data_IF_163971827508
#
_entry.id   IF_163971827508
#
_cell.length_a   1.000
_cell.length_b   1.000
_cell.length_c   1.000
_cell.angle_alpha   90.00
_cell.angle_beta   90.00
_cell.angle_gamma   90.00
#
_symmetry.space_group_name_H-M   'P 1'
#
loop_
_entity.id
_entity.type
_entity.pdbx_description
1 polymer ?
#
# COMPACT_ATOMS: atom_id res chain seq x y z
N UNK A 1 -51.92 6.90 -69.11
CA UNK A 1 -51.16 5.84 -69.90
C UNK A 1 -49.81 5.25 -69.14
N UNK A 2 -50.41 3.96 -69.09
CA UNK A 2 -49.44 2.84 -68.31
C UNK A 2 -47.78 3.24 -68.01
N UNK A 3 -46.97 2.68 -66.76
CA UNK A 3 -47.04 0.95 -66.79
C UNK A 3 -46.22 1.64 -65.47
N UNK A 4 -46.38 0.82 -64.35
CA UNK A 4 -45.28 -0.58 -63.83
C UNK A 4 -44.16 0.11 -63.48
N UNK A 5 -43.61 -0.51 -61.84
CA UNK A 5 -43.98 -1.81 -60.73
C UNK A 5 -42.31 -2.21 -60.19
N UNK A 6 -42.53 -3.08 -59.55
CA UNK A 6 -41.26 -3.52 -58.50
C UNK A 6 -40.88 -2.37 -57.56
N UNK A 7 -40.56 -3.05 -56.61
CA UNK A 7 -40.14 -4.57 -55.86
C UNK A 7 -39.74 -4.17 -54.75
N UNK A 8 -40.35 -5.08 -53.52
CA UNK A 8 -39.61 -5.54 -52.23
C UNK A 8 -38.26 -4.85 -52.06
N UNK A 9 -37.57 -4.60 -51.07
CA UNK A 9 -36.68 -4.72 -49.93
C UNK A 9 -37.36 -4.71 -48.38
N UNK A 10 -37.08 -6.29 -48.52
CA UNK A 10 -36.50 -6.73 -47.18
C UNK A 10 -36.11 -6.24 -45.69
N UNK A 11 -36.91 -7.12 -44.88
CA UNK A 11 -36.83 -7.02 -43.19
C UNK A 11 -35.00 -7.61 -43.17
N UNK A 12 -34.18 -6.95 -42.29
CA UNK A 12 -32.92 -7.32 -42.17
C UNK A 12 -33.51 -7.70 -40.69
N UNK A 13 -33.26 -8.85 -40.42
CA UNK A 13 -33.49 -9.74 -38.93
C UNK A 13 -31.63 -9.81 -38.16
N UNK A 14 -31.71 -8.36 -37.69
CA UNK A 14 -30.26 -8.53 -36.98
C UNK A 14 -30.37 -9.91 -35.64
N UNK A 15 -30.07 -10.86 -36.18
CA UNK A 15 -30.30 -12.23 -34.82
C UNK A 15 -28.18 -11.75 -34.21
N UNK A 16 -29.01 -10.62 -32.63
CA UNK A 16 -28.08 -10.88 -31.69
C UNK A 16 -27.74 -12.25 -31.18
N UNK A 17 -26.54 -12.91 -31.77
CA UNK A 17 -25.54 -13.78 -30.93
C UNK A 17 -25.21 -12.86 -29.79
N UNK A 18 -26.07 -13.05 -28.60
CA UNK A 18 -25.70 -12.73 -27.36
C UNK A 18 -24.58 -13.95 -26.72
N UNK A 19 -23.65 -13.86 -26.97
CA UNK A 19 -21.77 -14.44 -26.71
C UNK A 19 -21.87 -14.29 -24.96
N UNK A 20 -22.84 -15.41 -24.49
CA UNK A 20 -22.78 -15.22 -22.34
C UNK A 20 -21.25 -15.67 -22.28
N UNK A 21 -20.23 -15.09 -21.93
CA UNK A 21 -19.01 -15.05 -21.42
C UNK A 21 -19.59 -15.24 -20.03
N UNK A 22 -19.07 -16.70 -19.28
CA UNK A 22 -18.99 -17.22 -18.24
C UNK A 22 -18.30 -16.22 -17.60
N UNK A 23 -18.66 -15.38 -16.18
CA UNK A 23 -18.74 -14.34 -15.37
C UNK A 23 -17.70 -15.41 -14.17
N UNK A 24 -16.98 -15.94 -14.30
CA UNK A 24 -16.29 -16.69 -13.02
C UNK A 24 -16.44 -15.56 -11.95
N UNK A 25 -17.18 -16.14 -11.21
CA UNK A 25 -17.10 -15.49 -9.98
C UNK A 25 -16.07 -15.71 -9.05
N UNK A 26 -15.22 -14.59 -8.81
CA UNK A 26 -13.81 -14.66 -8.04
C UNK A 26 -14.31 -15.61 -6.85
N UNK A 27 -13.34 -16.13 -6.36
CA UNK A 27 -13.96 -16.72 -4.91
C UNK A 27 -13.65 -15.58 -3.92
N UNK A 28 -14.89 -15.66 -3.27
CA UNK A 28 -14.60 -14.24 -2.10
C UNK A 28 -13.48 -14.59 -1.30
N UNK A 29 -12.93 -12.97 -1.66
CA UNK A 29 -11.70 -12.95 -0.32
C UNK A 29 -11.45 -13.61 1.11
N UNK A 30 -10.47 -14.51 1.87
CA UNK A 30 -10.58 -14.95 2.63
C UNK A 30 -10.78 -14.03 4.22
N UNK A 31 -11.35 -14.62 4.94
CA UNK A 31 -11.75 -13.83 6.12
C UNK A 31 -10.49 -13.17 6.41
N UNK A 32 -10.80 -12.05 7.29
CA UNK A 32 -9.51 -11.01 7.82
C UNK A 32 -9.17 -12.27 9.52
N UNK A 33 -8.11 -12.48 9.66
CA UNK A 33 -7.13 -13.05 10.72
C UNK A 33 -8.04 -12.23 11.79
N UNK A 34 -7.99 -13.31 13.05
CA UNK A 34 -8.79 -12.76 14.31
C UNK A 34 -7.83 -11.81 15.41
N UNK A 35 -8.22 -10.63 15.78
CA UNK A 35 -7.46 -10.05 16.25
C UNK A 35 -7.53 -10.66 17.62
N UNK A 36 -6.09 -10.77 18.19
CA UNK A 36 -6.42 -11.56 20.07
C UNK A 36 -5.97 -10.11 20.72
N UNK A 37 -5.04 -9.17 20.36
CA UNK A 37 -4.60 -8.14 21.49
C UNK A 37 -4.37 -6.82 20.09
N UNK A 38 -3.76 -5.27 20.30
CA UNK A 38 -3.48 -4.13 20.08
C UNK A 38 -1.95 -4.08 20.61
N UNK A 39 -1.11 -3.84 20.08
CA UNK A 39 0.54 -3.22 20.56
C UNK A 39 0.61 -1.93 20.42
N UNK A 40 1.24 -1.42 20.96
CA UNK A 40 1.73 0.15 20.80
C UNK A 40 2.92 0.46 19.63
N UNK A 41 2.90 0.46 18.66
CA UNK A 41 3.73 0.91 17.62
C UNK A 41 4.37 2.50 17.88
N UNK A 42 5.50 2.44 17.41
CA UNK A 42 6.21 4.12 17.28
C UNK A 42 7.19 3.81 16.57
N UNK A 43 7.16 5.05 15.11
CA UNK A 43 7.66 5.50 14.15
C UNK A 43 8.32 6.79 14.26
N UNK A 44 9.80 6.57 13.88
CA UNK A 44 10.21 8.15 13.83
C UNK A 44 11.01 7.66 12.10
N UNK A 45 10.34 9.44 11.97
CA UNK A 45 10.79 8.56 10.21
C UNK A 45 11.35 10.16 9.83
N UNK A 46 11.85 9.80 8.60
CA UNK A 46 13.23 10.94 8.24
C UNK A 46 12.53 11.06 6.46
N UNK A 47 13.13 11.95 6.28
CA UNK A 47 12.82 12.53 4.58
C UNK A 47 14.65 12.43 4.16
N UNK A 48 15.17 11.69 2.77
CA UNK A 48 16.41 11.79 2.75
C UNK A 48 16.14 12.38 1.62
N UNK A 49 17.00 13.06 1.19
CA UNK A 49 17.39 13.71 -0.04
C UNK A 49 18.46 13.63 -0.86
N UNK A 50 18.76 13.16 -1.85
CA UNK A 50 19.51 13.17 -2.91
C UNK A 50 19.82 13.66 -4.11
N UNK A 51 21.29 14.21 -4.27
CA UNK A 51 21.14 14.61 -5.83
C UNK A 51 22.82 13.75 -6.94
N UNK A 52 23.28 13.63 -7.47
CA UNK A 52 23.97 13.15 -8.41
C UNK A 52 24.61 11.66 -7.62
N UNK A 53 23.65 10.64 -6.60
CA UNK A 53 24.05 9.72 -5.99
C UNK A 53 24.82 9.95 -4.55
N UNK A 54 24.70 11.60 -4.42
CA UNK A 54 25.13 11.62 -2.86
C UNK A 54 23.86 12.15 -2.16
N UNK A 55 23.83 12.11 -0.63
CA UNK A 55 22.65 12.54 0.25
C UNK A 55 23.00 13.77 0.39
N UNK A 56 22.31 14.88 0.26
CA UNK A 56 22.42 16.40 0.48
C UNK A 56 21.75 16.68 1.30
N UNK A 57 20.49 16.21 2.13
CA UNK A 57 19.86 16.44 3.20
C UNK A 57 19.21 15.41 3.90
N UNK A 58 18.92 15.46 4.95
CA UNK A 58 18.33 14.39 6.08
C UNK A 58 17.45 15.43 6.69
N UNK A 59 16.10 15.19 6.60
CA UNK A 59 14.61 15.84 7.51
C UNK A 59 14.53 14.99 8.33
N UNK A 60 14.54 15.18 10.08
CA UNK A 60 13.28 14.30 10.89
C UNK A 60 12.15 15.18 10.68
N UNK A 61 10.94 14.34 10.33
CA UNK A 61 9.44 14.98 9.87
C UNK A 61 8.86 14.26 10.73
N UNK A 62 8.85 13.31 11.54
CA UNK A 62 8.01 12.79 12.27
C UNK A 62 8.27 12.36 13.41
N UNK A 63 7.80 11.89 14.96
CA UNK A 63 7.60 10.71 15.94
C UNK A 63 6.38 9.91 15.88
N UNK A 64 5.70 9.59 15.60
CA UNK A 64 4.28 9.61 16.07
C UNK A 64 4.20 7.74 16.81
N UNK A 65 2.85 7.84 17.45
CA UNK A 65 2.69 6.58 18.30
C UNK A 65 1.29 6.35 18.27
N UNK A 66 1.09 4.55 17.91
CA UNK A 66 -0.58 4.57 18.33
C UNK A 66 -0.25 2.81 18.21
N UNK A 67 -1.97 2.70 18.23
CA UNK A 67 -2.52 1.17 18.33
C UNK A 67 -2.37 0.87 17.14
N UNK A 68 -1.51 -0.66 17.16
CA UNK A 68 -1.98 -1.54 16.03
C UNK A 68 -2.18 -3.02 16.54
N UNK A 69 -2.93 -3.75 15.64
CA UNK A 69 -3.56 -4.89 15.83
C UNK A 69 -2.29 -6.01 16.05
N UNK A 70 -2.27 -7.04 17.01
CA UNK A 70 -2.08 -8.10 16.96
C UNK A 70 -3.02 -9.42 16.64
N UNK A 71 -2.38 -10.08 15.29
CA UNK A 71 -3.22 -11.04 15.02
C UNK A 71 -3.02 -12.99 15.25
N UNK A 72 -3.46 -13.70 15.32
CA UNK A 72 -2.95 -14.98 15.06
C UNK A 72 -2.71 -15.58 13.78
N UNK A 73 -1.64 -15.56 13.43
CA UNK A 73 -0.82 -16.15 12.17
C UNK A 73 -1.36 -17.56 11.72
N UNK A 74 -1.90 -17.54 10.66
CA UNK A 74 -1.89 -19.17 10.42
C UNK A 74 -0.99 -19.41 9.15
N UNK A 75 0.16 -18.87 8.85
CA UNK A 75 1.43 -18.60 8.16
C UNK A 75 1.54 -17.60 7.17
N UNK A 76 0.56 -16.20 7.21
CA UNK A 76 0.90 -14.78 6.60
C UNK A 76 0.52 -14.07 7.18
N UNK A 77 1.91 -13.40 7.86
CA UNK A 77 2.01 -11.80 7.74
C UNK A 77 1.77 -10.75 6.56
N UNK A 78 -0.15 -10.53 6.36
CA UNK A 78 -0.38 -9.94 5.29
C UNK A 78 -0.29 -8.42 5.51
N UNK A 79 0.00 -7.68 4.80
CA UNK A 79 0.23 -6.21 4.71
C UNK A 79 -1.42 -5.45 4.69
N UNK A 80 -2.21 -6.48 4.55
CA UNK A 80 -3.61 -6.38 3.94
C UNK A 80 -3.84 -5.80 5.59
N UNK A 81 -4.05 -6.16 6.39
CA UNK A 81 -4.25 -6.19 8.35
C UNK A 81 -3.22 -5.03 8.64
N UNK A 82 -2.81 -4.23 8.06
CA UNK A 82 -2.25 -3.24 8.59
C UNK A 82 -3.21 -2.21 9.58
N UNK A 83 -2.64 -1.21 10.54
CA UNK A 83 -3.58 -0.05 10.96
C UNK A 83 -2.64 1.10 10.89
N UNK A 84 -3.72 2.31 10.36
CA UNK A 84 -2.88 3.34 10.07
C UNK A 84 -2.18 4.29 11.98
N UNK A 85 -1.42 4.81 11.46
CA UNK A 85 -1.03 5.35 12.60
C UNK A 85 -1.61 7.07 12.47
N UNK A 86 -2.14 8.10 12.65
CA UNK A 86 -2.37 9.23 12.34
C UNK A 86 -1.17 10.20 12.81
N UNK A 87 -1.06 11.64 12.34
CA UNK A 87 -0.14 12.61 13.16
C UNK A 87 1.12 12.62 12.43
N UNK A 88 1.56 12.59 11.09
CA UNK A 88 2.53 12.15 10.21
C UNK A 88 2.56 13.63 9.36
N UNK A 89 2.91 14.59 9.05
CA UNK A 89 3.04 15.38 7.66
C UNK A 89 4.56 15.56 7.32
N UNK A 90 4.04 16.37 6.22
CA UNK A 90 5.84 16.80 5.01
C UNK A 90 5.45 17.92 4.89
N UNK A 91 6.27 18.87 4.96
CA UNK A 91 5.77 20.23 3.68
C UNK A 91 6.56 19.70 2.18
N UNK A 92 6.36 19.91 1.24
CA UNK A 92 6.69 19.17 0.18
C UNK A 92 6.35 20.42 -1.00
N UNK A 93 6.95 21.13 -1.49
CA UNK A 93 6.97 22.32 -3.21
C UNK A 93 5.72 22.61 -1.98
N UNK A 94 6.35 23.38 -1.39
CA UNK A 94 4.67 24.57 -0.60
C UNK A 94 3.44 23.61 0.19
N UNK A 95 3.27 22.73 -0.66
CA UNK A 95 2.34 21.96 0.24
C UNK A 95 2.71 21.20 1.51
N UNK A 96 1.12 20.91 2.39
CA UNK A 96 1.47 19.66 3.62
C UNK A 96 0.94 18.36 2.69
N UNK A 97 1.89 17.28 3.01
CA UNK A 97 1.65 16.20 2.42
C UNK A 97 1.54 15.47 3.67
N UNK A 98 0.23 14.58 3.87
CA UNK A 98 0.34 13.55 4.88
C UNK A 98 0.76 12.07 4.51
N UNK A 99 1.55 12.04 5.43
CA UNK A 99 2.41 10.52 5.54
C UNK A 99 1.77 8.95 6.08
N UNK A 100 1.21 8.41 5.55
CA UNK A 100 0.47 6.89 5.84
C UNK A 100 1.64 6.38 6.74
N UNK A 101 1.90 6.09 7.73
CA UNK A 101 1.91 5.01 8.43
C UNK A 101 1.40 4.45 9.16
N UNK A 102 1.77 3.27 9.24
CA UNK A 102 1.13 1.75 9.34
C UNK A 102 1.57 0.22 9.38
N UNK A 103 0.94 -0.03 10.72
CA UNK A 103 2.05 -1.71 10.73
C UNK A 103 0.78 -2.56 11.61
N UNK A 104 1.14 -3.76 12.08
CA UNK A 104 0.56 -5.03 12.27
C UNK A 104 1.87 -5.61 13.05
N UNK A 105 1.46 -7.11 13.83
CA UNK A 105 1.65 -8.25 14.16
C UNK A 105 0.90 -9.19 13.64
N UNK A 106 1.56 -10.32 13.54
CA UNK A 106 1.20 -11.90 13.29
C UNK A 106 1.90 -12.49 14.35
N UNK A 107 0.91 -13.24 15.61
CA UNK A 107 1.85 -14.57 16.63
C UNK A 107 1.03 -15.87 15.78
N UNK A 108 2.27 -16.95 15.62
CA UNK A 108 2.39 -17.93 14.73
C UNK A 108 1.72 -19.34 15.61
N UNK A 109 1.65 -20.47 15.28
CA UNK A 109 1.10 -21.46 16.13
C UNK A 109 2.75 -21.75 16.33
N UNK A 110 3.71 -21.65 17.15
CA UNK A 110 4.99 -21.45 17.46
C UNK A 110 5.92 -19.96 17.67
N UNK A 111 6.74 -20.54 18.51
CA UNK A 111 7.21 -19.04 19.15
C UNK A 111 8.09 -18.65 18.14
N UNK A 112 6.68 -17.81 16.95
CA UNK A 112 6.79 -17.23 15.98
C UNK A 112 6.76 -16.03 16.09
N UNK A 113 7.12 -14.42 15.94
CA UNK A 113 6.60 -13.60 15.93
C UNK A 113 6.59 -12.95 14.88
N UNK A 114 5.60 -12.24 13.20
CA UNK A 114 5.88 -11.34 12.28
C UNK A 114 5.32 -10.05 12.87
N UNK A 115 6.54 -9.16 12.14
CA UNK A 115 5.60 -8.14 12.37
C UNK A 115 6.12 -7.33 10.72
N UNK A 116 4.82 -6.24 10.51
CA UNK A 116 4.72 -5.52 9.11
C UNK A 116 4.84 -3.81 9.92
N UNK A 117 5.16 -3.46 8.60
CA UNK A 117 5.54 -1.73 8.86
C UNK A 117 5.73 -1.22 7.82
N UNK A 118 4.88 -0.04 7.51
CA UNK A 118 4.87 0.82 6.32
C UNK A 118 4.96 1.75 6.05
N UNK A 119 5.73 3.00 5.57
CA UNK A 119 5.59 4.29 5.90
C UNK A 119 5.65 5.19 4.38
N UNK A 120 4.36 5.36 3.64
CA UNK A 120 4.33 6.02 2.54
C UNK A 120 4.00 7.92 2.73
N UNK A 121 4.29 8.22 1.03
CA UNK A 121 3.83 9.64 0.83
C UNK A 121 3.22 9.66 -0.73
N UNK A 122 1.96 10.20 -0.94
CA UNK A 122 1.72 9.85 -1.85
C UNK A 122 0.88 11.63 -2.21
N UNK A 123 1.63 12.41 -2.68
CA UNK A 123 1.24 13.71 -3.30
C UNK A 123 0.31 13.84 -4.24
N UNK A 124 -0.98 14.17 -3.47
CA UNK A 124 -2.31 14.62 -4.57
C UNK A 124 -2.32 14.91 -6.16
N UNK A 125 -1.00 14.98 -6.58
CA UNK A 125 -0.91 14.87 -7.76
C UNK A 125 -0.19 14.40 -8.68
N UNK A 126 0.02 13.15 -7.71
CA UNK A 126 1.14 12.10 -8.18
C UNK A 126 0.55 10.97 -9.37
N UNK A 127 0.85 10.80 -10.27
CA UNK A 127 0.80 10.59 -11.87
C UNK A 127 0.72 9.09 -11.43
N UNK A 128 -0.45 8.12 -12.00
CA UNK A 128 -0.63 6.82 -12.17
C UNK A 128 0.79 6.06 -12.92
N UNK A 129 1.51 5.14 -12.77
CA UNK A 129 2.10 4.42 -13.64
C UNK A 129 1.27 3.51 -14.72
N UNK A 130 0.44 3.33 -14.58
CA UNK A 130 -0.51 2.77 -15.56
C UNK A 130 -1.78 3.01 -15.61
N UNK A 131 -2.89 3.08 -16.32
CA UNK A 131 -4.48 3.08 -16.58
C UNK A 131 -4.69 2.53 -14.85
N UNK A 132 -4.49 1.12 -14.49
CA UNK A 132 -5.18 0.64 -13.51
C UNK A 132 -4.41 0.31 -12.35
N UNK A 133 -3.01 1.25 -12.57
CA UNK A 133 -1.85 1.01 -11.44
C UNK A 133 -2.39 2.26 -10.39
N UNK A 134 -2.26 2.23 -9.01
CA UNK A 134 -2.50 3.62 -8.02
C UNK A 134 -1.41 4.82 -8.82
N UNK A 135 -1.81 5.53 -8.19
CA UNK A 135 -0.81 7.16 -7.95
C UNK A 135 0.59 6.21 -7.58
N UNK A 136 1.70 7.16 -8.06
CA UNK A 136 2.84 6.57 -7.21
C UNK A 136 3.33 7.23 -5.77
N UNK A 137 3.79 6.45 -5.02
CA UNK A 137 4.34 7.24 -4.11
C UNK A 137 5.53 8.28 -3.96
N UNK A 138 5.24 9.64 -3.50
CA UNK A 138 6.87 10.02 -3.56
C UNK A 138 8.54 9.50 -3.22
N UNK A 139 7.53 9.00 -2.06
CA UNK A 139 8.85 7.99 -1.05
C UNK A 139 7.94 6.91 -0.46
N UNK A 140 8.38 5.69 -0.64
CA UNK A 140 7.64 4.66 1.23
C UNK A 140 8.89 3.82 0.75
N UNK A 141 8.37 2.83 2.28
CA UNK A 141 9.19 2.11 2.94
C UNK A 141 8.63 1.42 3.69
N UNK A 142 8.90 0.09 3.85
CA UNK A 142 8.54 -0.84 4.22
C UNK A 142 9.28 -1.67 4.48
N UNK A 143 8.91 -2.85 5.63
CA UNK A 143 10.06 -3.80 6.24
C UNK A 143 8.73 -4.99 6.18
N UNK A 144 9.19 -6.09 6.59
CA UNK A 144 8.77 -7.48 7.53
C UNK A 144 9.70 -7.99 8.18
N UNK A 145 9.33 -7.93 9.16
CA UNK A 145 10.10 -8.88 9.96
C UNK A 145 9.96 -10.27 10.95
N UNK A 146 10.93 -10.66 11.05
CA UNK A 146 9.96 -12.00 11.72
C UNK A 146 11.22 -12.42 12.88
N UNK A 147 10.98 -12.88 14.06
CA UNK A 147 11.69 -13.21 15.64
C UNK A 147 11.21 -14.61 16.04
N UNK A 148 11.81 -15.14 16.76
CA UNK A 148 11.58 -16.48 17.48
C UNK A 148 10.89 -15.47 18.80
N UNK A 149 9.76 -16.31 19.27
CA UNK A 149 8.94 -15.79 20.45
C UNK A 149 7.87 -15.16 19.96
N UNK A 150 7.60 -14.32 21.38
CA UNK A 150 7.00 -13.29 21.66
C UNK A 150 7.23 -12.40 22.47
N UNK A 151 8.08 -11.47 21.74
CA UNK A 151 8.97 -10.51 22.48
C UNK A 151 7.89 -9.66 22.97
N UNK A 152 8.33 -8.93 24.16
CA UNK A 152 7.84 -7.50 24.79
C UNK A 152 8.11 -6.20 24.23
N UNK A 153 8.94 -6.36 23.28
CA UNK A 153 9.32 -5.26 22.26
C UNK A 153 10.31 -5.69 20.88
N UNK A 154 10.16 -4.98 20.01
CA UNK A 154 10.96 -5.28 18.62
C UNK A 154 11.26 -3.61 18.40
N UNK A 155 12.73 -3.55 17.59
CA UNK A 155 12.95 -2.37 17.13
C UNK A 155 13.63 -3.17 15.86
N UNK A 156 13.41 -2.33 14.19
CA UNK A 156 13.37 -2.30 12.82
C UNK A 156 13.67 -1.60 12.24
N UNK A 157 14.51 -1.37 11.32
CA UNK A 157 14.31 -0.49 10.43
C UNK A 157 13.13 -0.58 9.04
N UNK A 158 12.91 0.43 8.52
CA UNK A 158 11.90 -0.18 6.80
C UNK A 158 12.91 0.23 6.27
N UNK A 159 12.64 -0.41 5.05
CA UNK A 159 13.74 -0.41 3.60
C UNK A 159 13.02 0.76 2.48
N UNK A 160 13.58 1.54 2.40
CA UNK A 160 13.15 2.00 0.92
C UNK A 160 12.74 1.63 -0.20
N UNK A 161 11.37 1.55 -0.64
CA UNK A 161 11.07 1.58 -1.95
C UNK A 161 12.06 1.90 -3.33
N UNK A 162 12.65 0.82 -4.07
CA UNK A 162 13.83 1.17 -5.09
C UNK A 162 13.03 1.91 -6.37
N UNK A 163 11.66 1.39 -6.77
CA UNK A 163 10.79 2.07 -7.78
C UNK A 163 10.65 3.30 -6.74
N UNK A 164 10.18 3.78 -6.07
CA UNK A 164 9.72 5.18 -5.83
C UNK A 164 11.08 5.92 -5.77
N UNK A 165 12.09 5.42 -5.39
CA UNK A 165 13.50 6.40 -5.40
C UNK A 165 13.85 6.79 -7.00
N UNK A 166 13.48 5.81 -7.64
CA UNK A 166 14.10 5.83 -9.05
C UNK A 166 12.97 6.99 -9.97
N UNK A 167 12.11 6.87 -9.27
CA UNK A 167 11.01 7.74 -10.09
C UNK A 167 10.74 9.32 -9.09
N UNK A 168 11.51 9.54 -8.08
CA UNK A 168 10.88 10.64 -7.36
C UNK A 168 12.05 11.89 -7.86
N UNK A 169 12.00 12.94 -8.62
CA UNK A 169 12.55 14.30 -8.64
C UNK A 169 12.20 15.26 -7.97
N UNK A 170 13.33 15.46 -7.26
CA UNK A 170 14.69 14.98 -6.44
C UNK A 170 14.32 14.02 -6.18
N UNK A 171 15.67 13.51 -6.51
CA UNK A 171 15.37 11.53 -5.64
C UNK A 171 15.30 11.87 -4.21
N UNK A 172 14.52 11.24 -3.98
CA UNK A 172 13.92 11.20 -1.86
C UNK A 172 13.71 9.98 -1.80
N UNK A 173 13.88 9.47 -0.60
CA UNK A 173 13.43 8.05 0.16
C UNK A 173 12.98 8.70 1.76
N UNK A 174 12.23 7.69 2.38
CA UNK A 174 12.00 7.83 3.55
C UNK A 174 12.94 6.48 4.28
N UNK A 175 13.37 7.49 5.22
CA UNK A 175 14.00 6.14 6.28
C UNK A 175 13.35 6.16 7.96
N UNK A 176 12.66 4.93 8.27
CA UNK A 176 11.91 4.82 9.31
C UNK A 176 12.28 4.09 10.37
N UNK A 177 12.80 4.30 11.55
CA UNK A 177 12.97 3.28 12.97
C UNK A 177 11.55 3.07 13.08
N UNK A 178 10.94 1.68 13.65
CA UNK A 178 9.88 1.24 14.09
C UNK A 178 10.04 0.68 15.89
N UNK A 179 9.25 0.92 16.55
CA UNK A 179 9.84 0.51 17.53
C UNK A 179 8.18 -0.47 18.20
N UNK A 180 7.83 -1.58 18.44
CA UNK A 180 6.58 -2.00 18.81
C UNK A 180 6.72 -2.47 20.43
N UNK A 181 6.06 -2.44 21.61
CA UNK A 181 5.63 -2.76 22.52
C UNK A 181 4.95 -3.35 22.50
N UNK A 182 4.47 -4.63 22.99
CA UNK A 182 3.06 -5.78 23.26
C UNK A 182 2.35 -5.16 24.61
#
# INVERSE_FOLDING_TARGET
MKLADLSRSRLLALSLVLSAIPAHATAPPPPAPPILSNARMTATVKLVEAHNGQVTKITKLCRVSGKIPVYSDNGSATLSNTREISGCNMTWKGKNQRISVSGAIAISKGPITFATASVSVVPPDAIPLCSICGPQPLADSSAKFKVSGVPKSLTFNLNPNPVSMLNAKPTVWLEAEIEVVN
#
